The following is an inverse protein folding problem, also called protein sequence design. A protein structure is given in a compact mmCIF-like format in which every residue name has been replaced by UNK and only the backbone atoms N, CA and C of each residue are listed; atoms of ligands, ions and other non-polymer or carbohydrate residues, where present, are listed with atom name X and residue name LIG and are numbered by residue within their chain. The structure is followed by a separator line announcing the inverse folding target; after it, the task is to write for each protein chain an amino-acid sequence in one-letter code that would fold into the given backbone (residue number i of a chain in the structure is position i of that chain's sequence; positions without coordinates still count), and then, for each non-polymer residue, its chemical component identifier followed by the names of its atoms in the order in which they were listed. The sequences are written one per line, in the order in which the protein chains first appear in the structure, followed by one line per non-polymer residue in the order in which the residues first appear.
data_IF_397668878011
#
_entry.id   IF_397668878011
#
_cell.length_a   1.000
_cell.length_b   1.000
_cell.length_c   1.000
_cell.angle_alpha   90.00
_cell.angle_beta   90.00
_cell.angle_gamma   90.00
#
_symmetry.space_group_name_H-M   'P 1'
#
loop_
_entity.id
_entity.type
_entity.pdbx_description
1 polymer ?
#
# COMPACT_ATOMS: atom_id res chain seq x y z
N UNK A 1 -23.28 -10.33 20.11
CA UNK A 1 -21.82 -10.63 20.09
C UNK A 1 -21.20 -11.38 18.82
N UNK A 2 -20.24 -11.21 17.93
CA UNK A 2 -20.30 -12.60 16.78
C UNK A 2 -19.58 -13.84 18.02
N UNK A 3 -19.95 -14.90 17.61
CA UNK A 3 -19.57 -16.12 18.39
C UNK A 3 -17.91 -16.08 18.29
N UNK A 4 -17.48 -16.12 18.95
CA UNK A 4 -16.01 -16.80 19.51
C UNK A 4 -14.74 -16.60 18.59
N UNK A 5 -14.49 -15.49 19.05
CA UNK A 5 -13.22 -14.75 18.45
C UNK A 5 -11.94 -15.22 19.47
N UNK A 6 -12.03 -15.26 20.43
CA UNK A 6 -10.98 -15.63 21.62
C UNK A 6 -9.51 -16.01 21.02
N UNK A 7 -9.92 -17.66 19.88
CA UNK A 7 -8.62 -17.90 19.12
C UNK A 7 -8.14 -16.80 18.47
N UNK A 8 -9.05 -16.27 17.33
CA UNK A 8 -8.19 -15.51 17.00
C UNK A 8 -7.04 -13.80 17.44
N UNK A 9 -7.90 -13.54 18.63
CA UNK A 9 -7.50 -12.72 19.51
C UNK A 9 -5.79 -13.09 19.83
N UNK A 10 -5.73 -14.27 20.48
CA UNK A 10 -4.92 -14.79 21.15
C UNK A 10 -3.63 -15.14 19.70
N UNK A 11 -3.94 -15.44 19.13
CA UNK A 11 -3.17 -15.58 17.71
C UNK A 11 -2.60 -13.97 17.23
N UNK A 12 -3.51 -12.73 17.37
CA UNK A 12 -3.13 -11.33 17.01
C UNK A 12 -2.02 -11.38 18.37
N UNK A 13 -2.12 -11.65 19.19
CA UNK A 13 -0.95 -11.27 20.54
C UNK A 13 0.38 -12.15 20.03
N UNK A 14 -0.16 -13.46 19.89
CA UNK A 14 1.36 -14.26 19.28
C UNK A 14 2.03 -13.45 18.34
N UNK A 15 1.18 -13.16 16.96
CA UNK A 15 2.01 -12.60 15.75
C UNK A 15 2.54 -11.23 16.04
N UNK A 16 2.23 -10.31 17.03
CA UNK A 16 2.65 -8.96 17.41
C UNK A 16 4.04 -9.03 17.49
N UNK A 17 5.17 -9.36 17.02
CA UNK A 17 6.36 -9.60 16.92
C UNK A 17 6.38 -9.51 15.55
N UNK A 18 6.01 -10.54 14.92
CA UNK A 18 5.75 -10.19 13.57
C UNK A 18 4.76 -9.41 12.51
N UNK A 19 4.09 -8.57 13.03
CA UNK A 19 3.33 -7.60 12.73
C UNK A 19 4.36 -6.43 13.02
N UNK A 20 4.85 -6.25 14.04
CA UNK A 20 6.04 -4.93 14.38
C UNK A 20 7.04 -5.23 13.43
N UNK A 21 7.63 -6.15 13.09
CA UNK A 21 8.82 -6.47 12.25
C UNK A 21 8.44 -5.65 10.77
N UNK A 22 6.81 -6.53 9.92
CA UNK A 22 6.49 -6.12 9.32
C UNK A 22 6.12 -4.40 8.69
N UNK A 23 5.61 -3.55 9.76
CA UNK A 23 5.07 -2.45 10.29
C UNK A 23 6.97 -1.62 9.81
N UNK A 24 7.87 -2.18 10.33
CA UNK A 24 9.34 -1.68 10.16
C UNK A 24 9.71 -1.88 8.82
N UNK A 25 9.64 -2.73 8.08
CA UNK A 25 9.93 -2.88 6.60
C UNK A 25 9.29 -1.42 6.00
N UNK A 26 7.59 -1.52 5.91
CA UNK A 26 7.11 -0.42 5.76
C UNK A 26 7.64 0.97 5.90
N UNK A 27 7.92 1.26 7.46
CA UNK A 27 7.65 2.91 7.62
C UNK A 27 9.71 2.88 7.17
N UNK A 28 9.96 2.15 6.82
CA UNK A 28 11.32 2.04 6.07
C UNK A 28 11.96 2.98 4.86
N UNK A 29 10.43 2.63 3.97
CA UNK A 29 10.26 2.92 2.83
C UNK A 29 9.83 4.67 2.88
N UNK A 30 10.33 5.77 2.93
CA UNK A 30 10.40 7.20 2.64
C UNK A 30 9.09 7.29 1.76
N UNK A 31 7.86 7.09 2.03
CA UNK A 31 7.52 7.43 0.84
C UNK A 31 6.26 8.71 1.03
N UNK A 32 6.87 9.52 0.75
CA UNK A 32 6.24 11.11 1.08
C UNK A 32 6.01 11.26 -0.10
N UNK A 33 4.03 11.13 -0.20
CA UNK A 33 3.59 12.01 -1.78
C UNK A 33 3.24 13.08 -1.68
N UNK A 34 4.01 14.45 -1.11
CA UNK A 34 3.81 15.52 -0.98
C UNK A 34 4.80 16.18 -1.19
N UNK A 35 5.77 14.90 -1.46
CA UNK A 35 7.30 15.45 -1.79
C UNK A 35 7.38 15.14 -3.69
N UNK A 36 7.67 15.77 -4.27
CA UNK A 36 7.73 15.37 -5.80
C UNK A 36 9.16 14.64 -6.01
N UNK A 37 10.09 14.55 -5.43
CA UNK A 37 11.41 13.80 -5.30
C UNK A 37 11.28 12.56 -5.04
N UNK A 38 9.90 12.10 -4.26
CA UNK A 38 9.74 11.00 -3.15
C UNK A 38 9.05 10.21 -4.58
N UNK A 39 8.46 10.70 -5.38
CA UNK A 39 7.56 10.09 -6.07
C UNK A 39 7.90 8.21 -6.45
N UNK A 40 9.16 8.10 -6.77
CA UNK A 40 9.44 6.71 -6.78
C UNK A 40 9.63 5.90 -5.47
N UNK A 41 9.39 6.24 -4.34
CA UNK A 41 9.68 6.00 -3.27
C UNK A 41 7.75 5.71 -2.81
N UNK A 42 6.92 6.35 -3.21
CA UNK A 42 5.56 6.26 -3.59
C UNK A 42 5.29 5.09 -4.19
N UNK A 43 5.45 4.81 -5.56
CA UNK A 43 5.67 3.63 -6.36
C UNK A 43 5.98 2.32 -5.86
N UNK A 44 7.41 2.65 -4.63
CA UNK A 44 8.27 1.19 -4.03
C UNK A 44 6.96 1.11 -3.27
N UNK A 45 6.68 1.70 -2.39
CA UNK A 45 5.46 1.23 -1.30
C UNK A 45 4.71 0.55 -1.88
N UNK A 46 3.84 1.11 -2.60
CA UNK A 46 2.87 0.63 -3.86
C UNK A 46 2.92 -0.83 -4.40
N UNK A 47 4.45 -1.38 -4.44
CA UNK A 47 5.12 -2.48 -5.21
C UNK A 47 5.04 -3.07 -3.76
N UNK A 48 5.84 -2.84 -3.02
CA UNK A 48 5.71 -3.45 -1.26
C UNK A 48 4.91 -4.22 -1.09
N UNK A 49 3.78 -3.14 -0.89
CA UNK A 49 2.12 -4.29 -0.33
C UNK A 49 1.35 -4.55 -1.07
N UNK A 50 2.07 -4.65 -2.50
CA UNK A 50 1.43 -5.35 -3.05
C UNK A 50 1.65 -7.22 -3.05
N UNK A 51 3.12 -6.90 -3.02
CA UNK A 51 3.69 -8.37 -3.08
C UNK A 51 3.51 -8.45 -1.37
N UNK A 52 3.25 -8.14 -0.71
CA UNK A 52 3.00 -9.05 0.95
C UNK A 52 1.37 -9.16 0.52
N UNK A 53 0.36 -8.56 0.23
CA UNK A 53 -1.03 -8.89 -0.07
C UNK A 53 -0.68 -10.28 -1.10
N UNK A 54 -0.32 -10.46 -2.31
CA UNK A 54 0.12 -11.65 -2.88
C UNK A 54 0.98 -12.39 -1.88
N UNK A 55 1.43 -12.56 -1.42
CA UNK A 55 2.34 -13.26 -0.23
C UNK A 55 0.78 -14.03 0.92
N UNK A 56 -0.30 -13.88 0.71
CA UNK A 56 -1.28 -14.13 1.74
C UNK A 56 -2.52 -14.74 0.42
N UNK A 57 -1.73 -14.82 -0.33
CA UNK A 57 -2.88 -15.30 -1.45
C UNK A 57 -3.83 -14.21 -2.03
N UNK A 58 -3.77 -12.99 -2.10
CA UNK A 58 -4.50 -12.02 -2.58
C UNK A 58 -4.67 -11.86 -4.37
N UNK A 59 -5.70 -11.92 -5.05
CA UNK A 59 -5.36 -10.62 -6.42
C UNK A 59 -4.66 -9.61 -6.28
N UNK A 60 -4.03 -9.24 -6.70
CA UNK A 60 -3.35 -7.52 -6.59
C UNK A 60 -3.01 -7.44 -8.03
N UNK A 61 -3.62 -5.97 -8.05
CA UNK A 61 -3.58 -4.67 -9.57
C UNK A 61 -2.86 -3.66 -9.22
N UNK A 62 -1.81 -3.51 -9.73
CA UNK A 62 -1.28 -2.09 -9.39
C UNK A 62 -1.36 -1.27 -10.75
N UNK A 63 -2.28 -0.11 -10.76
CA UNK A 63 -3.19 0.51 -12.04
C UNK A 63 -1.81 1.67 -12.00
N UNK A 64 -1.80 1.63 -13.28
CA UNK A 64 -0.75 2.72 -13.72
C UNK A 64 -1.70 4.17 -13.59
N UNK A 65 -1.69 4.91 -12.72
CA UNK A 65 -1.84 6.32 -12.58
C UNK A 65 -1.83 7.48 -13.46
N UNK A 66 -0.98 6.91 -14.73
CA UNK A 66 -0.04 7.89 -15.48
C UNK A 66 -0.49 9.52 -15.45
N UNK A 67 0.39 10.29 -15.02
CA UNK A 67 0.24 11.44 -13.97
C UNK A 67 -0.80 12.64 -14.65
N UNK A 68 -1.62 12.53 -14.11
CA UNK A 68 -3.00 13.36 -14.43
C UNK A 68 -2.94 14.20 -15.28
N UNK A 69 -3.23 13.61 -16.58
CA UNK A 69 -3.35 14.41 -17.68
C UNK A 69 -3.22 16.00 -17.18
N UNK A 70 -2.41 16.77 -17.59
CA UNK A 70 -2.79 17.97 -17.60
C UNK A 70 -3.83 18.29 -18.33
N UNK A 71 -4.79 18.76 -17.43
CA UNK A 71 -6.24 19.09 -18.81
C UNK A 71 -5.92 19.19 -19.78
N UNK A 72 -6.78 18.55 -21.00
CA UNK A 72 -7.16 19.09 -22.31
C UNK A 72 -8.23 20.59 -22.04
N UNK A 73 -7.04 21.44 -21.90
CA UNK A 73 -7.13 22.86 -21.64
C UNK A 73 -6.88 23.05 -23.22
N UNK A 74 -7.35 22.23 -24.26
CA UNK A 74 -7.11 22.17 -25.76
C UNK A 74 -7.75 22.15 -26.62
N UNK A 75 -8.92 21.43 -26.13
CA UNK A 75 -10.04 20.83 -27.36
C UNK A 75 -11.36 22.07 -27.24
N UNK A 76 -11.06 23.01 -27.10
CA UNK A 76 -11.63 24.14 -27.98
C UNK A 76 -11.36 25.44 -28.69
N UNK A 77 -10.78 25.37 -29.41
CA UNK A 77 -10.42 25.69 -30.76
C UNK A 77 -10.95 24.66 -32.09
N UNK A 78 -11.75 25.24 -33.16
CA UNK A 78 -11.50 24.76 -34.17
C UNK A 78 -13.09 23.64 -33.93
#
# INVERSE_FOLDING_TARGET
MAPQLDGFFKQVDTDADHFIERLRKAVAIPSISAEPERRPDVVKMGEWMANELKSLGASVELRDLACRQERRLGDRAL
#
